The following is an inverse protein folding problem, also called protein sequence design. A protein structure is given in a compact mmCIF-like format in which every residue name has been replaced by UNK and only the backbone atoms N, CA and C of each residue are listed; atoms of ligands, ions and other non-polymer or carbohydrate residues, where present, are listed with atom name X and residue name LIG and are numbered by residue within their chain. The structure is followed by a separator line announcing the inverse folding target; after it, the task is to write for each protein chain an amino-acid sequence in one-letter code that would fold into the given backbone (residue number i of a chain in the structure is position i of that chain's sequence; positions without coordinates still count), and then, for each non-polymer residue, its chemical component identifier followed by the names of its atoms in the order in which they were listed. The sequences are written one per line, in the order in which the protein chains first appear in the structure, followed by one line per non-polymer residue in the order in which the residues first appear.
data_IF_414117995763
#
_entry.id   IF_414117995763
#
_cell.length_a   1.000
_cell.length_b   1.000
_cell.length_c   1.000
_cell.angle_alpha   90.00
_cell.angle_beta   90.00
_cell.angle_gamma   90.00
#
_symmetry.space_group_name_H-M   'P 1'
#
loop_
_entity.id
_entity.type
_entity.pdbx_description
1 polymer ?
#
# COMPACT_ATOMS: atom_id res chain seq x y z
N UNK A 1 16.35 -20.12 18.10
CA UNK A 1 15.09 -18.87 18.45
C UNK A 1 15.86 -17.41 17.41
N UNK A 2 15.89 -17.50 16.34
CA UNK A 2 16.14 -16.64 15.69
C UNK A 2 15.75 -15.81 14.56
N UNK A 3 14.63 -16.75 13.78
CA UNK A 3 14.06 -16.93 12.64
C UNK A 3 13.65 -15.43 12.30
N UNK A 4 12.94 -14.91 13.42
CA UNK A 4 11.84 -13.91 13.67
C UNK A 4 12.78 -12.22 13.60
N UNK A 5 13.99 -12.31 13.50
CA UNK A 5 14.69 -10.96 13.38
C UNK A 5 15.59 -10.58 11.80
N UNK A 6 15.89 -11.75 11.32
CA UNK A 6 15.81 -12.24 9.84
C UNK A 6 14.50 -11.58 8.83
N UNK A 7 13.74 -12.03 9.38
CA UNK A 7 12.91 -11.75 8.31
C UNK A 7 11.78 -10.30 8.43
N UNK A 8 12.33 -9.69 9.92
CA UNK A 8 12.03 -7.88 10.08
C UNK A 8 13.34 -7.67 9.27
N UNK A 9 14.86 -7.99 9.49
CA UNK A 9 15.78 -7.39 8.57
C UNK A 9 15.61 -7.61 7.02
N UNK A 10 14.87 -8.69 6.58
CA UNK A 10 15.02 -8.46 4.93
C UNK A 10 13.67 -7.23 4.56
N UNK A 11 12.68 -7.71 5.51
CA UNK A 11 11.67 -6.65 5.17
C UNK A 11 12.09 -5.08 5.09
N UNK A 12 13.28 -4.63 6.17
CA UNK A 12 13.37 -3.05 6.26
C UNK A 12 14.21 -2.85 4.98
N UNK A 13 15.54 -4.23 4.85
CA UNK A 13 16.44 -4.04 3.63
C UNK A 13 15.42 -3.79 2.19
N UNK A 14 14.26 -4.28 1.98
CA UNK A 14 13.56 -4.18 0.59
C UNK A 14 12.83 -2.96 0.71
N UNK A 15 12.33 -2.50 2.00
CA UNK A 15 11.75 -1.13 1.84
C UNK A 15 13.36 0.26 1.94
N UNK A 16 14.13 0.15 2.23
CA UNK A 16 14.93 0.44 1.99
C UNK A 16 15.90 0.52 0.45
N UNK A 17 16.15 -0.67 -0.07
CA UNK A 17 16.51 -0.84 -1.65
C UNK A 17 14.71 -0.10 -2.16
N UNK A 18 13.37 -0.05 -2.40
CA UNK A 18 12.35 0.40 -3.07
C UNK A 18 12.61 2.00 -2.71
N UNK A 19 12.65 2.31 -1.55
CA UNK A 19 13.38 3.67 -1.40
C UNK A 19 14.26 4.46 -2.61
N UNK A 20 15.60 3.60 -2.47
CA UNK A 20 16.87 3.77 -3.23
C UNK A 20 15.93 4.27 -4.75
N UNK A 21 15.66 2.74 -5.17
CA UNK A 21 15.10 2.70 -6.73
C UNK A 21 13.96 3.76 -7.09
N UNK A 22 13.34 4.15 -5.87
CA UNK A 22 12.38 5.10 -6.31
C UNK A 22 13.19 6.91 -6.35
N UNK A 23 13.88 6.93 -5.87
CA UNK A 23 14.68 8.16 -6.10
C UNK A 23 16.05 7.89 -7.73
N UNK A 24 16.08 6.44 -8.11
CA UNK A 24 17.17 6.60 -9.17
C UNK A 24 16.22 5.71 -10.66
N UNK A 25 15.72 5.32 -10.39
CA UNK A 25 15.01 4.34 -11.95
C UNK A 25 13.60 5.01 -12.21
N UNK A 26 13.29 4.81 -13.39
CA UNK A 26 12.09 5.26 -14.06
C UNK A 26 10.90 4.29 -13.95
N UNK A 27 10.95 3.27 -13.68
CA UNK A 27 9.31 2.46 -13.31
C UNK A 27 9.34 1.81 -11.83
N UNK A 28 8.07 1.92 -11.35
CA UNK A 28 8.14 1.19 -9.91
C UNK A 28 8.61 -0.10 -9.96
N UNK A 29 9.15 -0.73 -8.65
CA UNK A 29 9.69 -1.84 -8.34
C UNK A 29 8.65 -2.36 -7.37
N UNK A 30 8.06 -3.50 -7.02
CA UNK A 30 6.98 -4.16 -5.95
C UNK A 30 7.82 -5.65 -5.65
N UNK A 31 7.30 -5.95 -4.22
CA UNK A 31 7.61 -7.33 -3.63
C UNK A 31 6.30 -7.66 -3.28
N UNK A 32 5.76 -9.31 -3.59
CA UNK A 32 4.95 -9.14 -2.80
C UNK A 32 5.53 -9.82 -1.63
N UNK A 33 4.70 -10.46 -0.26
CA UNK A 33 4.72 -10.78 0.94
C UNK A 33 3.55 -11.85 1.14
N UNK A 34 4.49 -13.08 1.32
CA UNK A 34 3.81 -14.12 1.67
C UNK A 34 3.85 -14.85 3.04
N UNK A 35 2.62 -15.30 4.21
CA UNK A 35 3.04 -16.20 4.71
C UNK A 35 3.23 -17.54 4.34
N UNK A 36 3.68 -18.02 5.23
CA UNK A 36 5.00 -19.37 5.53
C UNK A 36 4.61 -19.99 6.67
N UNK A 37 4.35 -21.17 6.75
CA UNK A 37 3.54 -22.15 7.78
C UNK A 37 4.47 -21.94 9.20
N UNK A 38 5.46 -21.17 9.23
CA UNK A 38 6.01 -21.05 10.60
C UNK A 38 5.66 -19.37 10.82
N UNK A 39 4.74 -19.30 10.56
CA UNK A 39 3.92 -17.75 11.17
C UNK A 39 5.10 -16.72 10.94
N UNK A 40 5.59 -16.70 9.92
CA UNK A 40 6.23 -15.48 9.55
C UNK A 40 6.09 -15.28 7.69
N UNK A 41 6.75 -14.42 6.88
CA UNK A 41 6.55 -14.22 5.67
C UNK A 41 8.04 -14.86 4.65
N UNK A 42 7.58 -14.87 3.40
CA UNK A 42 8.88 -15.25 2.48
C UNK A 42 8.11 -13.53 1.70
N UNK A 43 9.45 -13.28 0.97
CA UNK A 43 9.55 -11.92 -0.52
C UNK A 43 9.45 -12.64 -1.52
N UNK A 44 8.63 -12.30 -2.48
CA UNK A 44 9.14 -12.70 -3.44
C UNK A 44 10.35 -12.08 -4.77
N UNK A 45 10.73 -12.58 -5.67
CA UNK A 45 11.38 -11.97 -7.08
C UNK A 45 10.79 -10.50 -7.38
N UNK A 46 11.75 -9.28 -7.34
CA UNK A 46 11.48 -7.80 -7.62
C UNK A 46 10.36 -7.83 -9.31
N UNK A 47 9.30 -7.44 -9.04
CA UNK A 47 8.89 -7.24 -10.09
C UNK A 47 8.46 -5.60 -10.55
N UNK A 48 8.71 -5.14 -11.29
CA UNK A 48 8.40 -3.84 -12.02
C UNK A 48 7.54 -3.29 -13.03
N UNK A 49 6.65 -2.21 -13.10
CA UNK A 49 5.86 -1.81 -13.75
C UNK A 49 6.13 -0.56 -14.74
N UNK A 50 5.49 0.32 -15.49
CA UNK A 50 5.78 1.68 -15.81
C UNK A 50 4.11 2.07 -16.32
N UNK A 51 4.33 3.47 -16.22
CA UNK A 51 2.50 4.13 -16.65
C UNK A 51 1.69 3.14 -17.73
N UNK A 52 3.08 2.34 -18.67
CA UNK A 52 2.30 1.65 -20.28
C UNK A 52 1.92 0.45 -19.31
N UNK A 53 2.22 -0.33 -18.89
CA UNK A 53 2.51 -1.97 -18.48
C UNK A 53 2.13 -1.46 -16.35
N UNK A 54 1.26 -1.22 -16.13
CA UNK A 54 1.17 -0.58 -14.52
C UNK A 54 1.07 -2.17 -13.76
N UNK A 55 0.25 -3.31 -14.61
CA UNK A 55 0.29 -4.33 -13.80
C UNK A 55 1.33 -5.25 -13.29
N UNK A 56 1.72 -5.38 -12.03
CA UNK A 56 2.47 -6.22 -11.41
C UNK A 56 1.46 -7.58 -10.88
N UNK A 57 1.56 -8.75 -12.26
CA UNK A 57 0.78 -9.85 -12.12
C UNK A 57 1.85 -10.82 -11.12
N UNK A 58 0.82 -11.15 -10.11
CA UNK A 58 1.32 -12.13 -9.07
C UNK A 58 1.22 -13.56 -10.07
N UNK A 59 1.60 -13.74 -11.46
CA UNK A 59 1.68 -14.69 -12.04
C UNK A 59 2.08 -15.95 -11.71
N UNK A 60 3.55 -15.48 -11.47
CA UNK A 60 4.55 -16.60 -11.25
C UNK A 60 4.83 -16.92 -9.55
N UNK A 61 4.00 -18.09 -9.36
CA UNK A 61 4.45 -18.92 -7.99
C UNK A 61 6.16 -19.31 -8.07
N UNK A 62 7.02 -18.72 -7.73
CA UNK A 62 8.48 -19.14 -7.84
C UNK A 62 8.56 -20.08 -6.70
N UNK A 63 7.74 -21.09 -6.10
CA UNK A 63 7.43 -21.75 -5.18
C UNK A 63 6.30 -22.38 -4.43
N UNK A 64 6.29 -23.65 -4.24
CA UNK A 64 4.89 -23.87 -3.95
C UNK A 64 4.10 -22.68 -2.59
N UNK A 65 4.84 -22.40 -2.10
CA UNK A 65 4.81 -21.64 -0.68
C UNK A 65 4.49 -20.19 -1.21
N UNK A 66 4.75 -19.51 -2.61
CA UNK A 66 4.82 -18.23 -2.90
C UNK A 66 3.44 -18.09 -3.38
N UNK A 67 1.90 -18.43 -3.38
CA UNK A 67 0.72 -18.72 -4.31
C UNK A 67 -0.13 -17.23 -3.80
N UNK A 68 -1.10 -16.95 -4.40
CA UNK A 68 -2.16 -15.91 -4.11
C UNK A 68 -2.74 -16.41 -2.91
N UNK A 69 -3.16 -17.46 -2.23
CA UNK A 69 -3.77 -17.85 -1.46
C UNK A 69 -3.07 -17.89 -0.13
N UNK A 70 -1.69 -17.62 -0.13
CA UNK A 70 -0.61 -17.28 0.84
C UNK A 70 -0.25 -16.23 0.56
N UNK A 71 -0.83 -15.00 -0.01
CA UNK A 71 -0.40 -13.41 -0.03
C UNK A 71 -0.57 -12.80 1.13
N UNK A 72 -0.41 -11.88 1.75
CA UNK A 72 -0.22 -11.53 2.69
C UNK A 72 -0.33 -9.83 2.61
N UNK A 73 0.14 -9.66 1.35
CA UNK A 73 0.12 -8.15 0.94
C UNK A 73 1.34 -8.23 -0.28
N UNK A 74 1.80 -6.60 -0.09
CA UNK A 74 3.01 -6.16 -0.94
C UNK A 74 3.82 -5.09 -0.60
N UNK A 75 4.92 -4.83 -1.14
CA UNK A 75 5.45 -3.25 -0.75
C UNK A 75 5.99 -3.10 -2.41
N UNK A 76 6.05 -1.87 -2.47
CA UNK A 76 5.93 -1.19 -3.82
C UNK A 76 6.72 0.28 -3.45
N UNK A 77 7.14 0.89 -4.86
CA UNK A 77 7.91 1.99 -4.66
C UNK A 77 7.07 2.84 -5.15
N UNK A 78 6.76 4.49 -5.27
CA UNK A 78 6.62 5.49 -5.88
C UNK A 78 7.51 5.98 -6.37
N UNK A 79 7.49 6.99 -7.33
CA UNK A 79 8.70 7.86 -8.69
C UNK A 79 8.86 9.03 -7.64
N UNK A 80 9.84 9.06 -6.95
CA UNK A 80 10.21 10.33 -6.66
C UNK A 80 9.91 11.45 -7.92
N UNK A 81 9.50 12.64 -7.63
CA UNK A 81 9.45 13.76 -8.76
C UNK A 81 11.40 14.04 -10.03
N UNK A 82 10.80 13.94 -10.92
CA UNK A 82 12.31 14.59 -11.55
C UNK A 82 12.44 16.04 -11.55
N UNK A 83 14.06 16.42 -11.07
CA UNK A 83 14.18 17.98 -11.04
C UNK A 83 13.38 19.00 -12.12
N UNK A 84 12.34 19.61 -11.75
CA UNK A 84 11.90 20.42 -12.91
C UNK A 84 10.74 19.92 -13.77
N UNK A 85 9.89 18.24 -13.04
CA UNK A 85 9.06 17.66 -14.16
C UNK A 85 7.93 17.63 -12.89
N UNK A 86 6.69 17.32 -13.50
CA UNK A 86 5.77 17.34 -12.74
C UNK A 86 5.80 15.69 -11.96
N UNK A 87 5.43 15.48 -10.72
CA UNK A 87 4.85 14.34 -10.16
C UNK A 87 4.35 13.09 -10.67
N UNK A 88 5.01 12.18 -11.16
CA UNK A 88 5.20 11.12 -12.02
C UNK A 88 3.69 10.07 -11.19
N UNK A 89 4.03 9.93 -9.83
CA UNK A 89 3.48 9.27 -8.56
C UNK A 89 2.59 9.53 -7.64
N UNK A 90 1.77 8.93 -6.93
CA UNK A 90 1.24 9.94 -5.39
C UNK A 90 2.18 9.68 -4.49
N UNK A 91 2.50 10.62 -3.74
CA UNK A 91 3.21 10.62 -2.51
C UNK A 91 2.50 9.31 -1.83
N UNK A 92 1.40 9.07 -1.64
CA UNK A 92 0.46 8.21 -0.79
C UNK A 92 0.57 7.17 -1.76
N UNK A 93 -0.84 6.31 -1.08
CA UNK A 93 -1.34 4.99 -1.91
C UNK A 93 -2.02 5.94 -3.46
N UNK A 94 -2.01 5.34 -4.53
CA UNK A 94 -3.30 5.60 -5.67
C UNK A 94 -4.64 4.86 -5.55
N UNK A 95 -5.96 4.99 -5.80
CA UNK A 95 -6.45 4.09 -6.36
C UNK A 95 -6.34 2.59 -7.03
N UNK A 96 -5.18 2.36 -7.80
CA UNK A 96 -5.04 1.47 -8.19
C UNK A 96 -4.54 0.40 -7.38
N UNK A 97 -3.65 1.11 -6.24
CA UNK A 97 -3.18 0.39 -5.18
C UNK A 97 -3.79 -0.40 -4.30
N UNK A 98 -5.17 0.43 -3.66
CA UNK A 98 -6.18 -0.10 -3.18
C UNK A 98 -7.04 -0.99 -3.65
N UNK A 99 -7.24 -0.95 -4.86
CA UNK A 99 -7.94 -2.39 -5.86
C UNK A 99 -7.14 -3.38 -5.87
N UNK A 100 -5.82 -3.33 -6.19
CA UNK A 100 -4.66 -4.50 -6.09
C UNK A 100 -4.82 -4.85 -4.92
N UNK A 101 -4.46 -4.34 -3.73
CA UNK A 101 -4.79 -4.52 -2.89
C UNK A 101 -5.96 -5.64 -2.23
N UNK A 102 -7.12 -4.91 -2.47
CA UNK A 102 -8.38 -5.35 -2.25
C UNK A 102 -8.63 -6.96 -3.22
N UNK A 103 -8.10 -7.16 -4.49
CA UNK A 103 -7.33 -8.29 -5.33
C UNK A 103 -7.05 -9.54 -4.25
N UNK A 104 -5.71 -9.28 -3.78
CA UNK A 104 -4.90 -9.62 -2.91
C UNK A 104 -5.57 -10.49 -1.80
N UNK A 105 -5.99 -9.30 -0.98
CA UNK A 105 -7.03 -9.65 0.01
C UNK A 105 -8.20 -10.38 0.02
N UNK A 106 -9.04 -10.41 -1.08
CA UNK A 106 -10.00 -11.38 -1.68
C UNK A 106 -9.63 -12.85 -2.24
N UNK A 107 -8.35 -13.05 -2.27
CA UNK A 107 -8.26 -14.15 -3.06
C UNK A 107 -7.22 -15.36 -1.75
N UNK A 108 -6.63 -14.37 -0.63
CA UNK A 108 -6.11 -15.09 0.01
C UNK A 108 -6.74 -15.95 0.96
N UNK A 109 -6.66 -16.90 1.56
CA UNK A 109 -7.03 -17.80 2.64
C UNK A 109 -6.75 -17.54 3.83
N UNK A 110 -5.72 -16.78 4.35
CA UNK A 110 -5.03 -16.70 5.74
C UNK A 110 -6.33 -15.57 6.28
N UNK A 111 -6.34 -15.96 7.54
CA UNK A 111 -7.26 -15.67 8.39
C UNK A 111 -6.77 -14.55 9.76
N UNK A 112 -5.17 -13.79 9.30
CA UNK A 112 -4.50 -13.35 10.02
C UNK A 112 -4.65 -11.89 9.77
N UNK A 113 -4.55 -11.07 10.57
CA UNK A 113 -4.79 -9.43 10.41
C UNK A 113 -3.56 -8.63 10.11
N UNK A 114 -2.45 -9.47 9.49
CA UNK A 114 -1.03 -8.89 8.97
C UNK A 114 -1.07 -8.95 7.73
N UNK A 115 -2.35 -8.57 6.97
CA UNK A 115 -2.34 -7.79 5.77
C UNK A 115 -1.74 -6.33 5.46
N UNK A 116 -1.00 -6.32 4.67
CA UNK A 116 -0.28 -5.33 4.72
C UNK A 116 -0.05 -4.59 3.07
N UNK A 117 -0.17 -3.33 2.65
CA UNK A 117 0.16 -2.67 1.66
C UNK A 117 1.18 -1.67 2.02
N UNK A 118 2.40 -1.73 1.30
CA UNK A 118 3.32 -0.64 1.91
C UNK A 118 3.71 -0.14 0.69
N UNK A 119 4.17 1.54 0.70
CA UNK A 119 4.45 2.24 -0.18
C UNK A 119 5.49 3.45 0.00
N UNK A 120 6.52 3.29 -0.43
CA UNK A 120 7.53 3.89 -0.27
C UNK A 120 8.46 4.90 -1.42
N UNK A 121 8.94 5.99 -0.95
CA UNK A 121 9.75 7.59 -1.62
C UNK A 121 10.39 8.27 -1.44
N UNK A 122 10.90 9.22 -1.78
CA UNK A 122 11.46 10.55 -0.96
C UNK A 122 10.84 11.25 -0.45
N UNK A 123 9.22 10.86 -0.58
CA UNK A 123 8.09 11.56 0.57
C UNK A 123 7.90 10.98 1.68
N UNK A 124 8.79 9.71 1.99
CA UNK A 124 8.29 8.91 2.76
C UNK A 124 8.07 7.38 2.83
N UNK A 125 7.39 6.58 3.93
CA UNK A 125 6.91 5.07 3.49
C UNK A 125 5.45 5.57 4.71
N UNK A 126 4.52 4.56 4.21
CA UNK A 126 3.29 4.50 4.25
C UNK A 126 3.23 2.90 3.90
N UNK A 127 2.00 2.85 5.06
CA UNK A 127 1.12 1.18 5.18
C UNK A 127 0.16 1.69 5.10
N UNK A 128 -0.90 0.71 4.38
CA UNK A 128 -2.19 0.28 4.42
C UNK A 128 -2.43 -0.81 5.08
N UNK A 129 -3.17 -1.24 5.76
CA UNK A 129 -3.41 -2.07 7.00
C UNK A 129 -4.48 -2.61 6.91
N UNK A 130 -5.11 -4.12 6.82
CA UNK A 130 -6.56 -4.65 6.76
C UNK A 130 -6.61 -4.65 8.32
N UNK A 131 -7.67 -4.11 8.75
CA UNK A 131 -8.48 -4.07 10.04
C UNK A 131 -9.98 -5.01 9.61
N UNK A 132 -10.52 -4.97 8.51
CA UNK A 132 -11.49 -5.69 8.81
C UNK A 132 -11.18 -6.25 7.14
N UNK A 133 -10.91 -7.90 6.94
CA UNK A 133 -10.93 -8.38 5.60
C UNK A 133 -12.14 -8.70 5.54
N UNK A 134 -13.26 -8.42 5.79
CA UNK A 134 -14.46 -8.69 5.57
C UNK A 134 -15.36 -7.90 4.62
N UNK A 135 -15.09 -6.50 5.24
CA UNK A 135 -15.39 -4.83 5.04
C UNK A 135 -14.43 -4.89 4.01
N UNK A 136 -13.17 -5.11 4.20
CA UNK A 136 -12.62 -4.75 2.58
C UNK A 136 -12.61 -5.24 1.39
N UNK A 137 -13.21 -6.65 1.90
CA UNK A 137 -13.57 -7.51 -0.02
C UNK A 137 -14.98 -7.05 0.17
N UNK A 138 -15.79 -7.11 0.87
CA UNK A 138 -16.90 -6.58 0.45
C UNK A 138 -17.30 -5.14 -0.68
N UNK A 139 -16.03 -3.94 -0.26
CA UNK A 139 -16.14 -2.93 -1.00
C UNK A 139 -15.45 -3.20 -2.47
N UNK A 140 -14.57 -4.14 -2.76
CA UNK A 140 -13.95 -4.34 -3.43
C UNK A 140 -14.94 -4.64 -5.05
N UNK A 141 -16.26 -5.72 -4.59
CA UNK A 141 -17.20 -5.54 -6.06
C UNK A 141 -17.59 -4.09 -6.11
N UNK A 142 -17.78 -3.77 -4.92
CA UNK A 142 -18.03 -1.86 -5.31
C UNK A 142 -17.28 -1.34 -6.04
N UNK A 143 -16.28 -1.28 -5.93
CA UNK A 143 -15.32 -0.45 -6.03
C UNK A 143 -14.98 -1.09 -7.85
N UNK A 144 -15.16 -2.26 -8.09
CA UNK A 144 -14.63 -2.91 -9.39
C UNK A 144 -16.13 -2.57 -10.11
N UNK A 145 -17.00 -2.96 -10.04
CA UNK A 145 -18.38 -2.49 -10.85
C UNK A 145 -18.53 -0.90 -11.06
N UNK A 146 -18.03 -0.25 -10.38
CA UNK A 146 -18.56 1.51 -10.37
C UNK A 146 -16.75 1.68 -10.28
N UNK A 147 -15.43 1.39 -11.16
CA UNK A 147 -14.46 1.92 -10.90
C UNK A 147 -14.52 3.39 -11.54
N UNK A 148 -14.52 3.74 -12.38
CA UNK A 148 -14.42 4.70 -12.94
C UNK A 148 -15.16 6.19 -12.27
N UNK A 149 -16.38 5.79 -11.33
CA UNK A 149 -16.48 6.83 -10.55
C UNK A 149 -15.82 6.72 -9.12
N UNK A 150 -15.28 5.69 -8.81
CA UNK A 150 -14.11 5.55 -7.62
C UNK A 150 -13.33 6.45 -8.18
N UNK A 151 -12.19 6.53 -9.30
CA UNK A 151 -11.70 6.99 -9.70
C UNK A 151 -12.27 8.49 -9.59
N UNK A 152 -12.84 8.77 -10.48
CA UNK A 152 -13.12 10.22 -10.48
C UNK A 152 -13.48 10.67 -9.12
N UNK A 153 -13.93 10.23 -7.79
CA UNK A 153 -14.05 10.44 -6.37
C UNK A 153 -12.38 10.76 -5.92
N UNK A 154 -11.94 10.01 -6.01
CA UNK A 154 -10.51 9.59 -5.48
C UNK A 154 -9.49 11.01 -5.93
N UNK A 155 -9.92 11.33 -7.48
CA UNK A 155 -9.04 12.77 -8.21
C UNK A 155 -10.07 13.69 -7.62
N UNK A 156 -11.10 13.79 -7.16
CA UNK A 156 -11.63 14.88 -6.41
C UNK A 156 -10.75 15.34 -5.13
N UNK A 157 -10.48 14.46 -4.47
CA UNK A 157 -9.80 14.49 -3.05
C UNK A 157 -8.02 14.27 -3.02
N UNK A 158 -7.55 13.99 -3.87
CA UNK A 158 -6.19 13.80 -4.14
C UNK A 158 -5.43 14.02 -5.50
N UNK A 159 -4.70 14.72 -5.89
CA UNK A 159 -4.40 15.14 -6.94
C UNK A 159 -2.34 15.24 -6.50
N UNK A 160 -1.79 14.62 -7.70
CA UNK A 160 -0.28 14.10 -7.08
C UNK A 160 0.63 15.19 -7.42
N UNK A 161 0.08 16.63 -7.42
CA UNK A 161 0.36 18.10 -7.21
C UNK A 161 0.19 18.23 -5.99
N UNK A 162 -0.41 17.89 -5.13
CA UNK A 162 -0.73 18.29 -4.02
C UNK A 162 0.62 17.46 -2.42
N UNK A 163 0.62 19.01 -2.26
CA UNK A 163 1.81 18.19 -0.67
C UNK A 163 1.41 16.97 -0.12
N UNK A 164 2.30 16.78 0.66
CA UNK A 164 1.56 15.39 1.65
C UNK A 164 0.96 15.45 2.45
N UNK A 165 1.21 16.57 3.11
CA UNK A 165 -0.09 16.47 4.07
C UNK A 165 -1.71 16.51 3.76
N UNK A 166 -1.70 17.09 2.35
CA UNK A 166 -2.91 17.62 1.58
C UNK A 166 -3.00 16.03 0.69
N UNK A 167 -2.28 15.71 0.71
CA UNK A 167 -2.75 13.74 -0.02
C UNK A 167 -3.18 13.16 1.32
N UNK A 168 -2.00 13.10 2.21
CA UNK A 168 -3.10 12.14 3.38
C UNK A 168 -4.32 12.30 4.04
N UNK A 169 -4.49 13.75 3.90
CA UNK A 169 -6.10 14.46 4.57
C UNK A 169 -7.04 14.01 3.39
N UNK A 170 -6.23 14.05 1.45
CA UNK A 170 -7.28 13.61 1.49
C UNK A 170 -7.54 11.73 0.96
N UNK A 171 -6.53 11.13 1.11
CA UNK A 171 -6.95 10.02 1.39
C UNK A 171 -7.77 9.25 2.27
N UNK A 172 -7.67 9.95 3.61
CA UNK A 172 -8.09 9.50 4.47
C UNK A 172 -9.88 10.23 4.24
N UNK A 173 -10.30 11.03 3.65
CA UNK A 173 -11.41 11.79 3.31
C UNK A 173 -11.91 11.07 3.07
N UNK A 174 -11.35 10.39 1.29
CA UNK A 174 -11.62 9.46 0.27
C UNK A 174 -12.24 7.99 1.16
N UNK A 175 -11.58 7.52 1.84
CA UNK A 175 -11.62 6.80 2.79
C UNK A 175 -13.00 6.36 3.36
N UNK A 176 -12.81 8.07 4.09
CA UNK A 176 -14.56 8.09 4.75
C UNK A 176 -15.64 8.48 3.62
N UNK A 177 -15.39 9.04 3.46
CA UNK A 177 -16.64 9.53 2.11
C UNK A 177 -16.89 8.13 1.39
N UNK A 178 -15.97 7.70 0.60
CA UNK A 178 -16.80 6.63 -0.11
C UNK A 178 -17.06 5.48 0.31
N UNK A 179 -16.70 5.27 1.49
CA UNK A 179 -17.44 3.43 2.30
C UNK A 179 -17.75 4.15 3.90
N UNK A 180 -18.48 5.37 3.91
CA UNK A 180 -19.25 5.55 4.82
C UNK A 180 -18.45 5.10 6.55
N UNK A 181 -17.12 5.45 6.57
CA UNK A 181 -16.33 5.46 7.52
C UNK A 181 -15.25 4.07 7.90
N UNK A 182 -16.06 3.43 7.00
CA UNK A 182 -14.93 2.18 7.16
C UNK A 182 -15.24 1.14 5.78
N UNK A 183 -14.04 1.43 5.13
CA UNK A 183 -13.21 0.55 3.99
C UNK A 183 -12.99 -0.72 4.44
N UNK A 184 -12.65 -0.77 5.76
CA UNK A 184 -11.67 -2.18 6.15
C UNK A 184 -10.44 -1.62 6.21
N UNK A 185 -9.79 -0.66 5.73
CA UNK A 185 -8.39 -0.42 6.19
C UNK A 185 -7.76 0.25 7.00
N UNK A 186 -6.60 0.48 7.65
CA UNK A 186 -6.03 1.71 8.27
C UNK A 186 -4.89 2.06 7.69
N UNK A 187 -4.61 3.52 7.74
CA UNK A 187 -3.57 4.18 7.28
C UNK A 187 -2.25 4.46 8.01
N UNK A 188 -1.24 4.43 7.69
CA UNK A 188 0.10 4.31 8.72
C UNK A 188 1.12 4.91 7.78
N UNK A 189 2.02 5.53 8.89
CA UNK A 189 3.26 6.63 8.15
C UNK A 189 4.45 6.30 9.66
N UNK A 190 5.92 5.38 8.57
CA UNK A 190 6.99 5.69 9.64
C UNK A 190 7.70 6.98 9.43
N UNK A 191 7.96 6.94 10.77
CA UNK A 191 8.92 8.28 11.09
C UNK A 191 10.18 7.81 10.66
N UNK A 192 11.10 9.07 10.88
CA UNK A 192 12.43 8.47 10.17
C UNK A 192 13.31 7.95 11.82
N UNK A 193 12.43 7.89 12.60
CA UNK A 193 13.36 7.02 13.89
C UNK A 193 12.64 5.27 13.71
N UNK A 194 12.13 5.03 12.35
CA UNK A 194 11.89 3.79 11.74
C UNK A 194 10.42 3.71 12.67
N UNK A 195 9.58 4.01 13.61
CA UNK A 195 8.81 3.70 14.49
C UNK A 195 7.24 4.20 13.88
N UNK A 196 6.27 3.45 13.54
CA UNK A 196 5.24 3.69 12.72
C UNK A 196 3.89 4.68 13.86
N UNK A 197 3.16 5.81 13.18
CA UNK A 197 2.17 6.49 13.57
C UNK A 197 1.17 5.72 12.63
N UNK A 198 -0.09 5.62 13.46
CA UNK A 198 -1.77 5.17 12.70
C UNK A 198 -1.62 7.26 12.33
N UNK A 199 -2.20 7.41 10.95
CA UNK A 199 -2.98 8.01 10.31
C UNK A 199 -4.62 8.26 10.53
N UNK A 200 -5.34 9.28 11.51
CA UNK A 200 -6.73 8.94 11.57
C UNK A 200 -7.32 10.53 11.41
N UNK A 201 -8.86 10.36 10.59
CA UNK A 201 -9.47 11.41 10.43
C UNK A 201 -9.87 12.35 11.42
N UNK A 202 -8.98 13.65 11.86
CA UNK A 202 -9.93 14.10 13.08
C UNK A 202 -11.68 14.55 12.55
N UNK A 203 -12.11 14.59 13.91
CA UNK A 203 -13.64 14.47 13.82
C UNK A 203 -14.41 15.56 12.64
N UNK A 204 -13.66 17.02 12.74
CA UNK A 204 -14.13 17.82 11.74
C UNK A 204 -14.12 17.50 10.18
N UNK A 205 -13.31 16.42 9.67
CA UNK A 205 -12.76 16.18 8.31
C UNK A 205 -11.51 17.28 7.39
N UNK A 206 -11.52 18.25 8.61
CA UNK A 206 -10.25 19.21 8.02
C UNK A 206 -9.14 19.18 8.06
N UNK A 207 -8.61 17.73 8.92
CA UNK A 207 -6.89 17.36 9.53
C UNK A 207 -7.25 16.04 10.02
N UNK A 208 -6.15 15.76 10.07
CA UNK A 208 -5.98 14.44 10.87
C UNK A 208 -4.68 14.01 11.75
N UNK A 209 -5.06 13.17 12.87
CA UNK A 209 -4.57 12.86 13.58
C UNK A 209 -3.20 11.99 13.50
N UNK A 210 -2.49 12.01 14.55
CA UNK A 210 -1.10 11.17 14.54
C UNK A 210 -0.96 10.45 15.15
N UNK A 211 -1.14 9.06 15.32
CA UNK A 211 -1.29 8.29 17.07
C UNK A 211 0.08 7.29 17.12
N UNK A 212 0.90 7.37 17.50
CA UNK A 212 1.92 6.32 17.76
C UNK A 212 1.38 5.50 18.55
N UNK A 213 2.03 3.91 17.43
CA UNK A 213 1.50 2.61 17.86
C UNK A 213 2.80 1.76 19.03
#
# INVERSE_FOLDING_TARGET
MYFYLLRVFDFNNKLADLKTKAASQNTESAYALFSTINNGFSISGEFTGTEKNPEVSIERAITQEQTVVNCIGAMHCHLDPLPGQAPRTYKVFSFSDILGFAKIVSQSTNEQPDFGLYVTSGAGTFALKVNSKITFRNNLYRMTVTQDAYERAFNKYLTKENDLDTQILGLLNFMSSEFNGDIGLELYQQKPDGNWEKLELAPSGKTFNRISC
#
